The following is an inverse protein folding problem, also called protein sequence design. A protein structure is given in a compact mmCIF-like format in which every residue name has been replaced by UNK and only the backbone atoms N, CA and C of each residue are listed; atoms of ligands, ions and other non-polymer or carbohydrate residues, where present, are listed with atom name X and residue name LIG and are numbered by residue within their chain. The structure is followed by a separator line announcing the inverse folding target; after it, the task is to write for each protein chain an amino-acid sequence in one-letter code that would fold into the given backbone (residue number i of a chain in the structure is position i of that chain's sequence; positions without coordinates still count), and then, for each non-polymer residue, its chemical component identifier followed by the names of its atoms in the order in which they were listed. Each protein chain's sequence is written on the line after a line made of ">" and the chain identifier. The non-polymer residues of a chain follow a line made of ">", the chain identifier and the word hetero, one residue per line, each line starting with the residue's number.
data_IF_140943114774
#
_entry.id   IF_140943114774
#
_cell.length_a   1.000
_cell.length_b   1.000
_cell.length_c   1.000
_cell.angle_alpha   90.00
_cell.angle_beta   90.00
_cell.angle_gamma   90.00
#
_symmetry.space_group_name_H-M   'P 1'
#
loop_
_entity.id
_entity.type
_entity.pdbx_description
1 polymer ?
#
# COMPACT_ATOMS: atom_id res chain seq x y z
N UNK A 1 51.87 -25.12 13.18
CA UNK A 1 50.37 -25.88 13.62
C UNK A 1 49.83 -25.01 14.43
N UNK A 2 48.94 -24.39 13.64
CA UNK A 2 47.67 -22.90 14.50
C UNK A 2 46.70 -23.87 15.02
N UNK A 3 46.29 -23.85 16.45
CA UNK A 3 44.74 -24.30 16.60
C UNK A 3 44.00 -23.52 16.66
N UNK A 4 43.08 -23.97 15.78
CA UNK A 4 41.40 -22.53 15.51
C UNK A 4 40.80 -22.95 16.81
N UNK A 5 40.65 -22.06 17.73
CA UNK A 5 39.64 -22.16 19.01
C UNK A 5 38.73 -22.16 18.31
N UNK A 6 37.78 -23.04 18.77
CA UNK A 6 36.13 -23.22 18.63
C UNK A 6 35.73 -22.17 19.54
N UNK A 7 35.19 -20.92 19.18
CA UNK A 7 34.49 -19.57 19.91
C UNK A 7 32.62 -20.66 20.51
N UNK A 8 32.41 -20.49 21.55
CA UNK A 8 31.41 -21.08 21.74
C UNK A 8 29.93 -19.92 20.96
N UNK A 9 29.17 -20.56 20.70
CA UNK A 9 27.85 -20.06 19.98
C UNK A 9 27.30 -19.81 21.15
N UNK A 10 26.97 -18.64 20.99
CA UNK A 10 26.36 -17.42 22.24
C UNK A 10 25.02 -17.79 21.27
N UNK A 11 23.86 -18.14 21.80
CA UNK A 11 22.78 -17.93 22.23
C UNK A 11 22.15 -16.41 22.11
N UNK A 12 21.91 -16.05 20.67
CA UNK A 12 21.36 -14.93 20.42
C UNK A 12 19.87 -15.58 20.78
N UNK A 13 19.62 -14.60 22.55
CA UNK A 13 18.49 -14.79 22.89
C UNK A 13 17.23 -13.68 22.63
N UNK A 14 17.51 -13.24 20.76
CA UNK A 14 16.63 -11.78 21.02
C UNK A 14 16.51 -12.05 19.59
N UNK A 15 15.53 -13.19 18.98
CA UNK A 15 14.84 -13.30 18.23
C UNK A 15 13.60 -12.22 18.32
N UNK A 16 13.98 -10.96 17.88
CA UNK A 16 12.53 -10.16 17.60
C UNK A 16 11.95 -10.60 16.77
N UNK A 17 10.42 -10.75 17.10
CA UNK A 17 9.00 -11.05 16.03
C UNK A 17 9.53 -10.39 14.92
N UNK A 18 9.88 -10.63 14.15
CA UNK A 18 10.08 -9.54 12.72
C UNK A 18 8.43 -9.14 12.76
N UNK A 19 8.13 -8.57 12.61
CA UNK A 19 6.63 -7.91 12.12
C UNK A 19 6.42 -7.15 11.18
N UNK A 20 5.54 -7.70 10.17
CA UNK A 20 5.27 -6.99 8.59
C UNK A 20 5.05 -5.51 8.99
N UNK A 21 5.59 -4.78 7.67
CA UNK A 21 5.55 -3.80 7.74
C UNK A 21 4.87 -2.92 6.15
N UNK A 22 3.92 -2.30 6.25
CA UNK A 22 2.75 -2.09 4.88
C UNK A 22 2.79 -0.79 5.13
N UNK A 23 3.82 0.47 4.45
CA UNK A 23 3.83 1.91 4.38
C UNK A 23 2.93 2.67 2.99
N UNK A 24 1.75 3.72 3.75
CA UNK A 24 1.45 3.63 2.75
C UNK A 24 1.97 5.33 2.78
N UNK A 25 2.82 5.89 1.59
CA UNK A 25 3.35 6.52 0.92
C UNK A 25 2.48 8.06 0.73
N UNK A 26 2.59 9.39 1.08
CA UNK A 26 1.63 10.39 0.37
C UNK A 26 2.90 11.47 0.18
N UNK A 27 2.73 11.71 -1.01
CA UNK A 27 3.85 13.00 -1.43
C UNK A 27 3.03 14.25 -1.68
N UNK A 28 2.82 15.22 -0.85
CA UNK A 28 1.83 16.05 -0.91
C UNK A 28 2.52 17.25 -1.37
N UNK A 29 1.96 18.59 -1.89
CA UNK A 29 2.14 19.54 -2.20
C UNK A 29 2.73 20.56 -1.49
N UNK A 30 2.76 20.51 -0.36
CA UNK A 30 2.98 21.43 0.42
C UNK A 30 2.59 20.35 2.10
N UNK A 31 4.08 20.41 2.60
CA UNK A 31 4.19 20.24 4.41
C UNK A 31 2.63 20.64 5.01
N UNK A 32 1.98 21.81 4.99
CA UNK A 32 0.95 22.05 5.61
C UNK A 32 -0.44 21.40 5.62
N UNK A 33 -0.50 20.67 4.45
CA UNK A 33 -1.62 19.46 4.19
C UNK A 33 -1.20 17.88 4.33
N UNK A 34 -2.53 17.51 5.12
CA UNK A 34 -2.87 16.07 5.14
C UNK A 34 -3.24 15.65 4.22
N UNK A 35 -2.72 13.90 3.96
CA UNK A 35 -3.25 13.28 3.02
C UNK A 35 -5.02 12.28 3.53
N UNK A 36 -5.32 12.98 3.51
CA UNK A 36 -6.82 12.32 3.92
C UNK A 36 -7.02 10.77 3.26
N UNK A 37 -6.61 10.70 2.19
CA UNK A 37 -7.17 9.53 1.68
C UNK A 37 -6.00 8.41 2.48
N UNK A 38 -4.63 8.96 2.47
CA UNK A 38 -3.77 7.41 3.33
C UNK A 38 -4.24 7.53 4.69
N UNK A 39 -5.23 8.31 5.64
CA UNK A 39 -5.53 8.24 6.85
C UNK A 39 -6.42 7.36 6.68
N UNK A 40 -7.60 7.53 5.65
CA UNK A 40 -8.37 7.17 5.78
C UNK A 40 -8.86 5.47 5.34
N UNK A 41 -7.71 5.08 4.17
CA UNK A 41 -6.88 4.23 4.47
C UNK A 41 -6.88 3.02 5.35
N UNK A 42 -5.61 3.65 6.11
CA UNK A 42 -4.81 3.02 7.40
C UNK A 42 -6.04 2.95 8.43
N UNK A 43 -7.02 3.96 8.60
CA UNK A 43 -8.16 3.68 9.96
C UNK A 43 -9.39 2.47 9.13
N UNK A 44 -9.78 2.31 7.54
CA UNK A 44 -10.71 1.38 7.62
C UNK A 44 -10.14 0.09 7.45
N UNK A 45 -8.52 -0.43 6.97
CA UNK A 45 -8.01 -1.46 6.95
C UNK A 45 -8.01 -2.17 8.43
N UNK A 46 -8.01 -1.22 9.48
CA UNK A 46 -7.60 -1.57 10.89
C UNK A 46 -6.34 -2.68 11.28
N UNK A 47 -5.27 -2.22 10.55
CA UNK A 47 -4.55 -3.62 10.87
C UNK A 47 -3.06 -2.26 11.26
N UNK A 48 -2.23 -2.79 12.47
CA UNK A 48 -1.48 -2.42 12.97
C UNK A 48 0.06 -2.40 12.17
N UNK A 49 0.06 -3.27 11.09
CA UNK A 49 1.19 -2.97 10.10
C UNK A 49 1.42 -1.68 9.30
N UNK A 50 0.02 -1.08 9.24
CA UNK A 50 -0.13 0.13 8.18
C UNK A 50 0.59 1.01 8.74
N UNK A 51 1.76 2.03 8.33
CA UNK A 51 2.09 2.76 8.41
C UNK A 51 2.04 3.80 7.33
N UNK A 52 2.23 5.57 8.32
CA UNK A 52 1.68 6.21 6.77
C UNK A 52 2.96 6.99 7.01
N UNK A 53 3.76 7.45 6.09
CA UNK A 53 4.78 8.22 5.60
C UNK A 53 4.42 9.44 4.68
N UNK A 54 4.52 10.89 4.77
CA UNK A 54 4.31 11.95 4.78
C UNK A 54 5.38 12.58 3.99
N UNK A 55 5.04 12.87 2.57
CA UNK A 55 6.56 13.59 2.43
C UNK A 55 5.79 14.92 1.18
N UNK A 56 6.96 15.76 1.09
CA UNK A 56 6.15 16.62 0.04
C UNK A 56 7.02 16.65 -1.09
N UNK A 57 6.70 17.39 -2.57
CA UNK A 57 7.08 17.47 -3.72
C UNK A 57 8.56 18.30 -3.73
N UNK A 58 8.20 18.86 -2.26
CA UNK A 58 9.45 20.49 -2.16
C UNK A 58 10.78 19.63 -1.55
N UNK A 59 10.60 18.12 -1.13
CA UNK A 59 11.97 17.20 -0.39
C UNK A 59 12.91 16.67 -1.56
N UNK A 60 13.98 16.86 -1.13
CA UNK A 60 14.88 16.02 -2.30
C UNK A 60 14.50 13.89 -2.71
N UNK A 61 14.03 13.51 -3.57
CA UNK A 61 13.65 12.09 -3.91
C UNK A 61 14.97 11.51 -3.14
N UNK A 62 15.92 11.53 -2.95
CA UNK A 62 17.14 11.28 -2.31
C UNK A 62 16.72 10.60 -0.62
N UNK A 63 16.45 11.48 -0.22
CA UNK A 63 16.11 11.64 1.21
C UNK A 63 14.26 11.10 1.49
N UNK A 64 13.66 11.28 0.72
CA UNK A 64 12.42 10.34 1.21
C UNK A 64 12.90 8.76 0.38
N UNK A 65 13.60 8.51 -0.33
CA UNK A 65 14.12 7.07 -0.95
C UNK A 65 15.03 6.03 0.05
N UNK A 66 15.75 7.52 0.95
CA UNK A 66 16.66 6.86 2.47
C UNK A 66 15.41 6.98 3.82
N UNK A 67 14.68 7.51 3.56
CA UNK A 67 13.32 7.21 4.69
C UNK A 67 12.60 5.78 4.67
N UNK A 68 12.23 5.70 3.44
CA UNK A 68 11.53 4.16 3.13
C UNK A 68 12.37 3.34 3.32
N UNK A 69 13.63 3.50 2.63
CA UNK A 69 14.76 2.46 3.16
C UNK A 69 14.84 1.85 4.14
N UNK A 70 15.21 2.94 5.40
CA UNK A 70 15.18 2.49 6.53
C UNK A 70 14.16 2.17 7.61
N UNK A 71 12.67 2.32 6.88
CA UNK A 71 11.16 2.13 7.42
C UNK A 71 11.47 0.65 7.17
N UNK A 72 12.20 0.26 5.98
CA UNK A 72 12.39 -1.61 6.08
C UNK A 72 10.70 -2.15 5.46
N UNK A 73 9.31 -1.51 4.38
CA UNK A 73 8.12 -2.23 4.38
C UNK A 73 8.54 -3.27 3.50
N UNK A 74 7.54 -4.01 3.98
CA UNK A 74 7.05 -5.15 2.97
C UNK A 74 6.35 -5.26 2.00
N UNK A 75 5.56 -4.07 2.29
CA UNK A 75 5.05 -3.66 0.83
C UNK A 75 5.21 -2.09 0.91
N UNK A 76 5.14 -1.11 -0.02
CA UNK A 76 4.81 0.30 -0.26
C UNK A 76 3.73 0.66 -1.12
N UNK A 77 3.04 1.73 -1.40
CA UNK A 77 1.23 2.23 -1.64
C UNK A 77 1.71 3.81 -1.52
N UNK A 78 1.88 3.92 -2.89
CA UNK A 78 1.71 5.06 -3.26
C UNK A 78 0.38 5.97 -3.19
N UNK A 79 0.12 7.05 -2.66
CA UNK A 79 -1.47 7.83 -3.40
C UNK A 79 -0.73 9.26 -4.91
N UNK A 80 -1.54 8.99 -5.70
CA UNK A 80 -1.46 9.38 -6.86
C UNK A 80 -2.02 10.32 -7.57
N UNK A 81 -1.87 11.89 -7.94
CA UNK A 81 -2.56 12.95 -7.80
C UNK A 81 -1.72 13.56 -9.01
N UNK A 82 -2.86 14.55 -9.91
CA UNK A 82 -2.04 15.34 -10.78
C UNK A 82 -0.88 16.12 -10.81
N UNK A 83 -0.73 16.54 -9.29
CA UNK A 83 0.43 17.50 -8.81
C UNK A 83 1.88 16.64 -8.48
N UNK A 84 1.58 15.27 -7.98
CA UNK A 84 2.58 14.45 -7.53
C UNK A 84 2.92 13.24 -8.49
N UNK A 85 2.38 12.88 -9.98
CA UNK A 85 2.55 11.50 -10.43
C UNK A 85 3.80 11.64 -11.00
N UNK A 86 4.12 12.59 -11.51
CA UNK A 86 5.68 12.54 -12.36
C UNK A 86 6.60 12.06 -11.11
N UNK A 87 6.45 12.91 -9.85
CA UNK A 87 7.82 12.69 -8.60
C UNK A 87 7.36 11.19 -7.84
N UNK A 88 6.23 11.13 -8.23
CA UNK A 88 5.91 8.84 -7.41
C UNK A 88 6.32 8.14 -8.75
N UNK A 89 6.36 8.37 -9.96
CA UNK A 89 6.83 7.42 -10.93
C UNK A 89 8.32 7.70 -11.01
N UNK A 90 9.21 8.65 -10.79
CA UNK A 90 10.71 8.53 -10.42
C UNK A 90 10.94 7.87 -9.43
N UNK A 91 10.60 8.08 -8.30
CA UNK A 91 10.77 8.04 -6.77
C UNK A 91 10.15 6.24 -6.80
N UNK A 92 9.48 5.90 -7.41
CA UNK A 92 9.11 4.03 -6.84
C UNK A 92 9.68 3.70 -8.39
N UNK A 93 10.28 4.12 -9.38
CA UNK A 93 11.71 3.46 -9.95
C UNK A 93 12.70 3.10 -9.34
N UNK A 94 13.24 3.88 -9.19
CA UNK A 94 13.96 4.22 -8.10
C UNK A 94 14.39 3.41 -7.22
N UNK A 95 13.15 3.03 -6.35
CA UNK A 95 12.60 2.20 -5.80
C UNK A 95 13.04 0.82 -6.21
N UNK A 96 12.46 0.27 -6.75
CA UNK A 96 12.20 -1.24 -7.39
C UNK A 96 13.58 -1.68 -7.94
N UNK A 97 14.72 -0.85 -8.22
CA UNK A 97 16.07 -0.79 -8.62
C UNK A 97 16.45 -0.83 -7.33
N UNK A 98 16.32 -0.39 -6.00
CA UNK A 98 16.84 -0.94 -4.87
C UNK A 98 16.04 -2.13 -3.99
N UNK A 99 15.02 -1.89 -4.13
CA UNK A 99 14.23 -3.39 -3.04
C UNK A 99 13.08 -3.87 -4.73
N UNK A 100 14.22 -4.71 -5.11
CA UNK A 100 12.94 -5.29 -6.60
C UNK A 100 12.21 -6.55 -5.42
N UNK A 101 12.15 -7.02 -5.04
CA UNK A 101 11.57 -8.28 -4.66
C UNK A 101 10.17 -7.39 -3.45
N UNK A 102 10.31 -5.85 -3.31
CA UNK A 102 9.17 -5.33 -2.89
C UNK A 102 8.12 -4.95 -3.58
N UNK A 103 6.38 -5.17 -3.12
CA UNK A 103 5.84 -4.92 -3.91
C UNK A 103 5.42 -3.43 -4.09
N UNK A 104 5.11 -2.85 -4.68
CA UNK A 104 4.88 -1.54 -5.02
C UNK A 104 3.22 -1.50 -5.42
N UNK A 105 2.38 -0.65 -4.81
CA UNK A 105 1.10 -0.37 -4.94
C UNK A 105 0.77 1.26 -5.32
N UNK A 106 0.38 1.66 -6.58
CA UNK A 106 -0.42 2.87 -6.64
C UNK A 106 -1.72 3.13 -6.43
N UNK A 107 -2.19 4.23 -6.35
CA UNK A 107 -3.93 4.67 -5.89
C UNK A 107 -3.70 6.19 -6.24
N UNK A 108 -5.00 5.95 -6.39
CA UNK A 108 -5.07 7.63 -6.45
C UNK A 108 -6.08 7.92 -8.24
N UNK A 109 -6.81 9.50 -8.01
CA UNK A 109 -7.39 9.64 -9.67
C UNK A 109 -6.22 9.56 -10.45
N UNK A 110 -5.21 9.71 -10.83
CA UNK A 110 -4.32 9.89 -11.90
C UNK A 110 -3.98 8.46 -11.93
N UNK A 111 -3.81 7.34 -11.81
CA UNK A 111 -3.46 5.87 -11.89
C UNK A 111 -5.05 5.25 -12.08
N UNK A 112 -6.12 5.60 -11.51
CA UNK A 112 -7.23 4.54 -11.06
C UNK A 112 -7.80 4.06 -12.87
N UNK A 113 -8.05 4.77 -13.99
CA UNK A 113 -8.30 5.08 -14.86
C UNK A 113 -7.46 4.38 -16.05
N UNK A 114 -6.36 4.75 -16.11
CA UNK A 114 -5.53 4.20 -16.92
C UNK A 114 -4.18 2.89 -16.49
N UNK A 115 -4.42 2.30 -15.51
CA UNK A 115 -4.36 1.47 -14.72
C UNK A 115 -2.83 0.56 -15.38
N UNK A 116 -3.85 0.00 -16.67
CA UNK A 116 -2.93 -1.02 -17.50
C UNK A 116 -1.74 -0.37 -18.15
N UNK A 117 -1.84 1.39 -18.61
CA UNK A 117 -0.95 1.75 -19.26
C UNK A 117 0.11 2.28 -18.36
N UNK A 118 -0.18 2.22 -16.76
CA UNK A 118 0.34 2.68 -16.35
C UNK A 118 1.71 1.20 -15.56
N UNK A 119 0.67 0.49 -15.43
CA UNK A 119 1.81 -0.67 -15.71
C UNK A 119 2.69 -1.66 -16.65
N UNK A 120 2.35 -0.81 -17.85
CA UNK A 120 3.38 -0.76 -18.70
C UNK A 120 4.23 0.24 -18.78
N UNK A 121 4.05 1.19 -18.13
CA UNK A 121 5.02 2.20 -18.56
C UNK A 121 5.88 1.85 -16.82
N UNK A 122 5.60 1.66 -15.79
CA UNK A 122 6.25 1.32 -14.69
C UNK A 122 6.57 -0.75 -14.52
N UNK A 123 7.18 -0.68 -14.86
CA UNK A 123 7.63 -2.57 -14.67
C UNK A 123 7.69 -2.97 -13.37
N UNK A 124 8.37 -1.87 -12.47
CA UNK A 124 9.24 -2.14 -10.53
C UNK A 124 7.27 -2.14 -10.26
N UNK A 125 6.20 -1.85 -10.69
CA UNK A 125 5.11 -1.94 -9.68
C UNK A 125 4.19 -2.84 -9.90
N UNK A 126 3.76 -3.75 -9.11
CA UNK A 126 2.93 -4.63 -8.85
C UNK A 126 1.39 -4.74 -9.52
N UNK A 127 1.03 -3.09 -8.75
CA UNK A 127 -0.58 -3.35 -9.27
C UNK A 127 -1.09 -1.52 -8.91
N UNK A 128 -2.41 -1.41 -9.27
CA UNK A 128 -2.82 -0.14 -8.59
C UNK A 128 -4.36 -0.32 -8.01
N UNK A 129 -4.39 0.47 -7.13
CA UNK A 129 -5.85 0.25 -7.18
C UNK A 129 -6.12 1.05 -7.40
N UNK A 130 -7.69 0.79 -7.84
CA UNK A 130 -8.61 1.56 -8.54
C UNK A 130 -10.21 2.07 -8.08
N UNK A 131 -10.35 3.15 -7.76
CA UNK A 131 -11.29 4.33 -7.36
C UNK A 131 -11.31 4.26 -5.73
N UNK A 132 -12.31 3.65 -5.43
CA UNK A 132 -11.91 3.89 -4.03
C UNK A 132 -11.24 2.91 -3.32
N UNK A 133 -10.12 3.16 -2.23
CA UNK A 133 -9.55 2.21 -1.93
C UNK A 133 -9.35 1.38 -0.46
N UNK A 134 -10.40 1.62 0.15
CA UNK A 134 -10.84 1.77 1.56
C UNK A 134 -10.77 -0.01 1.70
N UNK A 135 -12.13 -0.47 0.61
CA UNK A 135 -12.26 -2.51 0.99
C UNK A 135 -11.38 -2.75 0.14
N UNK A 136 -10.62 -2.38 -1.24
CA UNK A 136 -9.90 -3.01 -1.67
C UNK A 136 -8.19 -2.89 -0.76
N UNK A 137 -7.84 -1.86 -0.59
CA UNK A 137 -6.47 -1.77 0.34
C UNK A 137 -6.44 -2.57 1.62
N UNK A 138 -7.80 -2.65 2.49
CA UNK A 138 -8.20 -3.83 3.08
C UNK A 138 -7.76 -5.02 2.90
N UNK A 139 -8.42 -5.16 1.95
CA UNK A 139 -8.26 -6.92 1.18
C UNK A 139 -6.64 -7.25 1.08
N UNK A 140 -5.89 -6.57 0.46
CA UNK A 140 -4.22 -6.31 -0.32
C UNK A 140 -3.85 -6.37 1.31
N UNK A 141 -3.95 -5.58 2.31
CA UNK A 141 -3.11 -5.69 3.49
C UNK A 141 -3.54 -7.31 3.79
N UNK A 142 -4.82 -7.74 4.10
CA UNK A 142 -4.77 -9.32 4.78
C UNK A 142 -4.71 -10.20 4.13
N UNK A 143 -4.11 -10.32 2.58
CA UNK A 143 -3.51 -10.87 1.36
C UNK A 143 -2.07 -11.34 1.59
N UNK A 144 -1.70 -9.95 2.20
CA UNK A 144 0.03 -9.59 2.02
C UNK A 144 0.52 -10.70 3.68
N UNK A 145 -0.33 -10.15 4.46
CA UNK A 145 -0.09 -10.75 6.07
C UNK A 145 -0.29 -11.77 6.36
N UNK A 146 -1.16 -12.58 5.70
CA UNK A 146 -1.37 -13.79 5.66
C UNK A 146 -0.17 -14.85 4.77
N UNK A 147 0.32 -13.86 3.84
CA UNK A 147 1.66 -14.82 3.11
C UNK A 147 2.94 -14.55 4.48
N UNK A 148 3.21 -13.30 4.39
CA UNK A 148 4.09 -12.99 5.53
C UNK A 148 4.15 -13.93 6.94
N UNK A 149 3.40 -13.99 7.45
CA UNK A 149 3.06 -15.41 8.31
C UNK A 149 2.96 -16.66 7.71
N UNK A 150 2.80 -16.96 7.12
CA UNK A 150 3.42 -18.32 6.17
C UNK A 150 4.90 -18.18 6.11
N UNK A 151 5.59 -17.31 6.01
CA UNK A 151 7.20 -17.38 5.05
C UNK A 151 8.43 -17.42 7.10
N UNK A 152 7.18 -16.91 8.14
CA UNK A 152 8.03 -16.79 9.07
C UNK A 152 7.53 -18.40 9.94
N UNK A 153 6.63 -18.92 10.07
CA UNK A 153 5.78 -19.60 10.12
C UNK A 153 7.21 -21.05 9.61
N UNK A 154 7.35 -20.87 8.77
CA UNK A 154 8.68 -22.23 7.76
C UNK A 154 9.81 -22.01 8.26
N UNK A 155 10.32 -21.16 8.52
CA UNK A 155 11.23 -20.46 9.10
C UNK A 155 11.65 -20.89 10.27
N UNK A 156 10.69 -21.12 11.20
CA UNK A 156 10.60 -21.39 12.82
C UNK A 156 11.08 -23.21 12.80
N UNK A 157 10.26 -23.87 11.81
CA UNK A 157 10.38 -25.14 11.96
C UNK A 157 11.35 -26.01 10.92
N UNK A 158 12.06 -26.82 11.36
CA UNK A 158 13.04 -28.22 10.56
C UNK A 158 12.94 -28.97 11.13
N UNK A 159 11.22 -29.65 11.45
CA UNK A 159 11.19 -30.25 12.25
C UNK A 159 11.31 -31.74 10.50
N UNK A 160 12.01 -32.72 10.71
CA UNK A 160 12.42 -33.49 9.73
C UNK A 160 11.36 -34.79 9.53
N UNK A 161 10.28 -34.52 10.22
CA UNK A 161 9.24 -35.33 10.14
C UNK A 161 7.78 -35.15 10.12
N UNK A 162 8.21 -33.76 9.29
CA UNK A 162 6.10 -33.61 9.18
C UNK A 162 5.99 -34.59 7.27
N UNK A 163 4.65 -34.99 7.26
CA UNK A 163 4.14 -35.30 6.59
C UNK A 163 3.60 -34.45 5.35
N UNK A 164 4.34 -34.48 4.25
CA UNK A 164 4.08 -33.19 3.18
C UNK A 164 2.52 -32.99 2.83
N UNK A 165 1.83 -33.21 3.53
CA UNK A 165 0.00 -33.02 3.06
C UNK A 165 -0.33 -31.54 3.44
N UNK A 166 0.79 -30.14 3.06
CA UNK A 166 0.67 -29.14 3.07
C UNK A 166 -0.45 -28.83 1.61
N UNK A 167 -1.14 -28.15 2.17
CA UNK A 167 -2.38 -27.77 1.07
C UNK A 167 -1.36 -26.49 0.61
N UNK A 168 -1.26 -26.80 -1.20
CA UNK A 168 -0.15 -25.89 -1.97
C UNK A 168 -1.42 -24.29 -1.70
N UNK A 169 -0.85 -23.34 -0.35
CA UNK A 169 -0.93 -22.31 -0.47
C UNK A 169 -1.33 -21.88 -1.57
N UNK A 170 -2.11 -20.82 -1.67
CA UNK A 170 -2.66 -20.43 -2.82
C UNK A 170 -1.54 -18.94 -3.45
N UNK A 171 -1.02 -18.83 -4.17
CA UNK A 171 -0.01 -17.96 -4.17
C UNK A 171 -0.81 -16.56 -4.18
N UNK A 172 0.05 -15.70 -3.30
CA UNK A 172 -0.24 -13.86 -3.66
C UNK A 172 -1.57 -14.16 -5.10
N UNK A 173 -0.36 -14.35 -6.20
CA UNK A 173 -1.18 -13.74 -7.42
C UNK A 173 -2.50 -13.96 -7.64
N UNK A 174 -2.70 -15.31 -7.18
CA UNK A 174 -4.06 -15.73 -7.05
C UNK A 174 -5.29 -15.35 -6.26
N UNK A 175 -4.76 -15.03 -4.76
CA UNK A 175 -5.50 -14.52 -4.19
C UNK A 175 -5.97 -13.13 -4.57
N UNK A 176 -4.94 -12.06 -5.42
CA UNK A 176 -5.36 -11.17 -5.81
C UNK A 176 -5.65 -11.42 -6.95
N UNK A 177 -6.16 -12.26 -7.97
CA UNK A 177 -7.50 -12.55 -8.95
C UNK A 177 -8.75 -12.20 -8.28
N UNK A 178 -9.22 -12.49 -6.83
CA UNK A 178 -10.60 -12.71 -6.39
C UNK A 178 -11.07 -10.80 -5.46
N UNK A 179 -10.00 -9.73 -6.10
CA UNK A 179 -9.90 -8.23 -5.30
C UNK A 179 -10.81 -7.45 -6.22
N UNK A 180 -11.38 -7.37 -6.16
CA UNK A 180 -11.84 -6.44 -6.93
C UNK A 180 -11.81 -4.77 -6.60
N UNK A 181 -11.71 -3.70 -8.04
CA UNK A 181 -10.98 -2.56 -7.51
C UNK A 181 -9.27 -2.69 -7.77
N UNK A 182 -8.94 -3.56 -8.75
CA UNK A 182 -7.51 -3.53 -8.67
C UNK A 182 -7.07 -3.90 -10.52
N UNK A 183 -5.62 -3.46 -11.12
CA UNK A 183 -5.17 -4.08 -11.68
C UNK A 183 -4.04 -4.37 -11.73
N UNK A 184 -3.22 -5.69 -12.05
CA UNK A 184 -1.85 -6.12 -10.79
C UNK A 184 -1.49 -6.84 -11.80
N UNK A 185 -0.12 -6.91 -12.02
CA UNK A 185 1.02 -7.68 -12.37
C UNK A 185 1.03 -9.06 -12.32
N UNK A 186 0.67 -10.18 -12.90
CA UNK A 186 0.87 -11.31 -12.64
C UNK A 186 2.57 -11.65 -12.38
N UNK A 187 3.17 -13.02 -12.43
CA UNK A 187 4.12 -13.80 -12.38
C UNK A 187 4.09 -14.08 -14.12
N UNK A 188 5.28 -13.66 -14.93
CA UNK A 188 5.48 -13.74 -16.19
C UNK A 188 5.01 -12.52 -17.07
N UNK A 189 5.02 -11.07 -16.25
CA UNK A 189 4.93 -10.03 -16.71
C UNK A 189 3.30 -9.71 -17.28
N UNK A 190 2.48 -10.78 -17.26
CA UNK A 190 0.98 -11.02 -17.26
C UNK A 190 -0.01 -9.50 -16.90
N UNK A 191 -0.50 -9.05 -17.12
CA UNK A 191 -1.10 -7.53 -16.53
C UNK A 191 -2.84 -8.12 -16.43
N UNK A 192 -3.30 -8.04 -15.43
CA UNK A 192 -4.54 -8.86 -15.05
C UNK A 192 -5.34 -7.36 -14.41
N UNK A 193 -6.70 -7.39 -15.22
CA UNK A 193 -7.64 -6.10 -15.12
C UNK A 193 -9.05 -6.93 -14.11
N UNK A 194 -9.21 -6.96 -13.10
CA UNK A 194 -10.18 -7.24 -12.17
C UNK A 194 -10.81 -6.07 -12.30
N UNK A 195 -12.71 -6.81 -12.37
CA UNK A 195 -13.80 -5.81 -12.00
C UNK A 195 -13.35 -4.46 -11.08
N UNK A 196 -14.38 -3.26 -11.18
CA UNK A 196 -14.45 -2.03 -10.69
C UNK A 196 -14.97 -2.48 -9.29
N UNK A 197 -14.75 -2.42 -8.29
CA UNK A 197 -15.32 -2.50 -7.39
C UNK A 197 -16.63 -1.55 -7.07
N UNK A 198 -17.76 -1.98 -6.17
CA UNK A 198 -19.07 -1.33 -6.21
C UNK A 198 -18.51 -0.42 -5.45
N UNK A 199 -19.38 0.87 -5.38
CA UNK A 199 -18.79 1.79 -4.67
C UNK A 199 -19.51 1.65 -3.07
N UNK A 200 -18.84 2.07 -1.81
CA UNK A 200 -18.81 1.70 -0.27
C UNK A 200 -19.77 2.79 -0.26
N UNK A 201 -20.62 2.53 0.95
CA UNK A 201 -21.03 3.97 1.54
C UNK A 201 -20.28 4.26 2.45
N UNK A 202 -19.98 6.09 2.47
CA UNK A 202 -19.26 6.82 3.03
C UNK A 202 -19.33 6.43 4.52
N UNK A 203 -20.35 6.21 5.08
CA UNK A 203 -19.72 6.24 6.25
C UNK A 203 -19.68 4.89 7.21
N UNK A 204 -19.40 3.81 6.37
CA UNK A 204 -18.53 2.77 6.64
C UNK A 204 -16.90 3.56 7.09
N UNK A 205 -16.03 4.76 6.59
CA UNK A 205 -15.23 4.98 6.89
C UNK A 205 -15.25 5.60 8.24
N UNK A 206 -13.84 5.52 9.14
CA UNK A 206 -13.75 5.65 10.02
C UNK A 206 -13.68 7.51 10.42
N UNK A 207 -14.00 8.10 11.24
CA UNK A 207 -12.84 9.26 11.35
C UNK A 207 -12.12 9.09 11.87
N UNK A 208 -10.83 10.16 11.27
CA UNK A 208 -9.54 9.70 11.39
C UNK A 208 -8.46 10.49 12.33
N UNK A 209 -9.30 11.61 13.02
CA UNK A 209 -8.59 12.60 13.38
C UNK A 209 -8.67 12.17 14.91
N UNK A 210 -8.05 11.06 15.68
CA UNK A 210 -8.70 10.93 16.95
C UNK A 210 -7.62 11.55 17.55
N UNK A 211 -6.01 11.64 17.07
CA UNK A 211 -5.39 12.53 17.39
C UNK A 211 -4.84 13.42 16.71
N UNK A 212 -5.71 14.56 17.76
CA UNK A 212 -5.53 16.04 17.03
C UNK A 212 -4.09 16.61 16.90
N UNK A 213 -3.45 16.19 18.16
CA UNK A 213 -2.07 16.52 18.39
C UNK A 213 -0.81 16.32 16.81
N UNK A 214 -1.33 15.32 16.62
CA UNK A 214 -0.62 14.76 14.95
C UNK A 214 -0.48 15.91 13.84
N UNK A 215 -1.70 16.68 13.80
CA UNK A 215 -2.09 17.46 13.34
C UNK A 215 -1.84 19.22 13.19
N UNK A 216 -0.50 18.94 14.22
CA UNK A 216 -0.36 20.52 14.91
C UNK A 216 0.24 21.43 13.46
N UNK A 217 -0.26 22.22 13.58
CA UNK A 217 0.37 23.29 11.56
C UNK A 217 -0.20 22.82 10.41
N UNK A 218 -1.29 21.90 10.73
CA UNK A 218 -1.67 20.81 9.32
C UNK A 218 -2.59 21.64 8.85
N UNK A 219 -3.54 21.53 7.67
CA UNK A 219 -4.62 21.43 7.42
C UNK A 219 -5.26 20.26 7.45
N UNK A 220 -6.21 20.16 8.17
CA UNK A 220 -7.09 19.15 7.93
C UNK A 220 -8.14 19.21 7.33
N UNK A 221 -8.63 17.83 6.30
CA UNK A 221 -9.64 17.77 5.57
C UNK A 221 -10.18 17.05 5.87
N UNK A 222 -12.14 17.12 5.82
CA UNK A 222 -12.94 16.06 6.30
C UNK A 222 -13.72 16.09 4.62
N UNK A 223 -14.38 14.54 4.93
CA UNK A 223 -15.13 14.00 3.62
C UNK A 223 -16.28 14.23 3.93
N UNK A 224 -17.64 14.81 3.73
CA UNK A 224 -19.22 15.13 3.70
C UNK A 224 -19.54 14.19 2.63
N UNK A 225 -19.33 13.84 1.71
CA UNK A 225 -19.43 13.48 0.37
C UNK A 225 -18.63 13.17 -0.54
N UNK A 226 -19.37 11.71 -1.52
CA UNK A 226 -18.27 11.56 -2.67
C UNK A 226 -19.52 11.73 -4.11
N UNK A 227 -18.54 12.24 -4.84
CA UNK A 227 -19.56 11.71 -6.28
C UNK A 227 -19.83 13.30 -6.76
N UNK A 228 -19.86 13.47 -7.64
CA UNK A 228 -20.86 14.60 -8.53
C UNK A 228 -21.91 14.18 -9.37
N UNK A 229 -23.29 15.34 -8.99
CA UNK A 229 -24.06 15.21 -10.25
C UNK A 229 -24.08 15.98 -11.12
N UNK A 230 -23.13 16.63 -11.92
CA UNK A 230 -22.83 16.98 -12.99
C UNK A 230 -21.56 16.94 -13.92
N UNK A 231 -21.81 17.25 -15.03
CA UNK A 231 -21.11 16.45 -16.49
C UNK A 231 -20.05 16.85 -16.55
N UNK A 232 -19.57 17.84 -16.05
CA UNK A 232 -18.18 18.51 -16.83
C UNK A 232 -17.17 17.45 -17.28
N UNK A 233 -16.99 18.01 -18.82
CA UNK A 233 -16.16 17.12 -19.64
C UNK A 233 -14.81 17.19 -19.12
N UNK A 234 -14.58 18.07 -18.42
CA UNK A 234 -13.09 18.58 -17.41
C UNK A 234 -12.58 17.67 -16.06
N UNK A 235 -14.01 17.39 -15.61
CA UNK A 235 -13.68 16.73 -13.98
C UNK A 235 -13.88 15.50 -13.72
N UNK A 236 -13.00 15.27 -13.24
CA UNK A 236 -12.88 13.67 -12.71
C UNK A 236 -14.27 13.05 -12.13
N UNK A 237 -14.54 13.86 -11.33
CA UNK A 237 -15.34 13.60 -10.36
C UNK A 237 -16.94 13.74 -10.89
N UNK A 238 -17.13 14.09 -12.38
CA UNK A 238 -18.10 13.42 -12.97
C UNK A 238 -18.28 12.37 -13.57
N UNK A 239 -17.44 11.36 -13.46
CA UNK A 239 -17.32 9.69 -13.97
C UNK A 239 -18.41 9.08 -13.00
N UNK A 240 -17.89 9.43 -11.43
CA UNK A 240 -19.02 8.51 -10.39
C UNK A 240 -20.39 9.73 -10.42
N UNK A 241 -21.47 9.83 -10.72
CA UNK A 241 -22.78 10.53 -11.02
C UNK A 241 -23.08 10.54 -9.68
N UNK A 242 -23.23 9.26 -8.97
CA UNK A 242 -23.98 9.38 -7.69
C UNK A 242 -23.29 10.22 -6.15
N UNK A 243 -23.88 11.01 -6.16
CA UNK A 243 -23.50 12.01 -5.35
C UNK A 243 -23.91 10.49 -3.63
N UNK A 244 -23.40 11.45 -2.88
CA UNK A 244 -23.19 10.32 -1.78
C UNK A 244 -22.71 11.00 -0.49
N UNK A 245 -23.30 10.70 0.58
CA UNK A 245 -23.25 11.92 2.06
C UNK A 245 -22.44 10.88 3.18
N UNK A 246 -22.06 11.23 3.91
CA UNK A 246 -22.11 10.41 4.81
C UNK A 246 -22.63 10.40 6.08
N UNK A 247 -23.46 10.09 6.92
CA UNK A 247 -24.46 10.39 8.46
C UNK A 247 -23.31 10.87 8.81
N UNK A 248 -23.89 11.97 9.60
CA UNK A 248 -23.50 13.00 10.98
C UNK A 248 -24.35 12.40 11.81
N UNK A 249 -23.61 11.32 12.89
CA UNK A 249 -24.36 10.92 13.97
C UNK A 249 -23.66 11.39 15.05
#
# INVERSE_FOLDING_TARGET
>A
IYLIGCMPEGKNSDLEERIMKILLAAVNAKYIHSNLAVYSLKAYAEDPAVEIGEYTINQQRDDILMDIYRRRPDVACFSCYIWNLDYVEELVEELGKIRPDMPIWLGGPEVSYDAKEVLRRLPCVKGVMKGEGEKTFKEICRIYRNEFEKRENVCGYQDKNVDNSWKKSESVDNQLKGVDGITFREEKEKIIDNPWRPIMDLSEVPFVYDHMEDFEHKIIYYETSRGCPFSCSYCLSSVDKRLRFRDIE
#
